data_IF_653289567908
#
_entry.id   IF_653289567908
#
_cell.length_a   1.000
_cell.length_b   1.000
_cell.length_c   1.000
_cell.angle_alpha   90.00
_cell.angle_beta   90.00
_cell.angle_gamma   90.00
#
_symmetry.space_group_name_H-M   'P 1'
#
loop_
_entity.id
_entity.type
_entity.pdbx_description
1 polymer ?
#
# COMPACT_ATOMS: atom_id res chain seq x y z
N UNK A 1 -14.15 -48.33 -53.82
CA UNK A 1 -15.19 -49.22 -53.15
C UNK A 1 -14.78 -49.10 -51.47
N UNK A 2 -15.94 -48.40 -51.08
CA UNK A 2 -17.33 -48.60 -51.12
C UNK A 2 -17.52 -47.09 -49.85
N UNK A 3 -18.50 -46.49 -50.60
CA UNK A 3 -19.35 -45.40 -49.92
C UNK A 3 -20.53 -46.19 -48.90
N UNK A 4 -20.50 -44.80 -47.64
CA UNK A 4 -21.93 -44.92 -46.96
C UNK A 4 -21.52 -43.37 -46.49
N UNK A 5 -22.92 -43.62 -47.29
CA UNK A 5 -23.67 -41.72 -46.98
C UNK A 5 -24.61 -42.14 -45.31
N UNK A 6 -24.58 -41.18 -44.91
CA UNK A 6 -25.05 -41.06 -43.23
C UNK A 6 -26.17 -39.93 -43.33
N UNK A 7 -27.02 -39.87 -43.10
CA UNK A 7 -28.59 -38.98 -43.39
C UNK A 7 -28.70 -37.81 -42.11
N UNK A 8 -28.71 -36.53 -42.21
CA UNK A 8 -29.00 -35.06 -41.26
C UNK A 8 -30.91 -35.60 -41.16
N UNK A 9 -31.10 -35.49 -39.75
CA UNK A 9 -32.05 -35.50 -39.25
C UNK A 9 -32.40 -34.13 -38.73
N UNK A 10 -33.02 -33.28 -38.94
CA UNK A 10 -33.60 -32.03 -38.74
C UNK A 10 -34.62 -32.28 -37.93
N UNK A 11 -34.72 -31.52 -36.58
CA UNK A 11 -35.91 -31.41 -35.57
C UNK A 11 -36.76 -30.18 -35.41
N UNK A 12 -37.83 -30.00 -35.45
CA UNK A 12 -39.02 -28.97 -35.82
C UNK A 12 -38.77 -28.12 -34.86
N UNK A 13 -39.44 -26.82 -34.62
CA UNK A 13 -39.22 -25.64 -34.14
C UNK A 13 -40.63 -25.79 -33.30
N UNK A 14 -40.26 -25.48 -31.83
CA UNK A 14 -42.25 -25.75 -31.57
C UNK A 14 -41.89 -23.72 -31.13
N UNK A 15 -43.40 -23.26 -31.36
CA UNK A 15 -43.69 -21.91 -31.17
C UNK A 15 -44.48 -22.06 -29.86
N UNK A 16 -44.10 -21.07 -28.73
CA UNK A 16 -44.91 -21.30 -27.58
C UNK A 16 -45.74 -20.06 -27.47
N UNK A 17 -47.04 -19.63 -27.42
CA UNK A 17 -47.83 -18.09 -27.38
C UNK A 17 -47.43 -17.96 -25.99
N UNK A 18 -46.95 -16.84 -25.80
CA UNK A 18 -47.54 -16.51 -24.00
C UNK A 18 -48.32 -15.48 -24.16
N UNK A 19 -50.04 -15.86 -23.56
CA UNK A 19 -50.40 -15.35 -23.06
C UNK A 19 -50.47 -14.27 -22.03
N UNK A 20 -50.97 -12.79 -22.05
CA UNK A 20 -50.76 -11.42 -21.89
C UNK A 20 -51.50 -11.85 -20.00
N UNK A 21 -51.02 -11.42 -19.08
CA UNK A 21 -51.99 -10.81 -18.25
C UNK A 21 -51.49 -9.00 -17.66
N UNK A 22 -52.66 -8.63 -17.98
CA UNK A 22 -52.46 -6.79 -17.27
C UNK A 22 -52.87 -6.54 -15.82
N UNK A 23 -51.58 -6.40 -15.16
CA UNK A 23 -52.03 -5.85 -13.84
C UNK A 23 -53.10 -4.46 -13.27
N UNK A 24 -54.12 -4.98 -13.03
CA UNK A 24 -55.22 -3.52 -12.46
C UNK A 24 -54.07 -3.00 -11.22
N UNK A 25 -54.22 -1.05 -11.94
CA UNK A 25 -53.90 -0.61 -10.81
C UNK A 25 -55.05 -0.04 -9.53
N UNK A 26 -54.23 -0.45 -8.59
CA UNK A 26 -55.40 0.11 -7.14
C UNK A 26 -54.95 1.61 -6.98
N UNK A 27 -55.68 2.71 -7.30
CA UNK A 27 -55.75 3.80 -6.79
C UNK A 27 -55.97 3.77 -5.06
N UNK A 28 -54.82 4.10 -4.35
CA UNK A 28 -55.31 4.25 -2.70
C UNK A 28 -55.15 5.93 -2.57
N UNK A 29 -56.78 6.03 -2.45
CA UNK A 29 -56.88 7.50 -1.71
C UNK A 29 -56.33 7.63 -0.31
N UNK A 30 -55.27 8.52 -0.23
CA UNK A 30 -54.61 9.31 1.07
C UNK A 30 -55.73 10.35 0.99
N UNK A 31 -56.50 10.39 2.53
CA UNK A 31 -57.16 11.08 2.83
C UNK A 31 -56.35 11.93 4.04
N UNK A 32 -56.49 13.54 3.96
CA UNK A 32 -55.90 14.45 4.69
C UNK A 32 -55.99 14.64 6.01
N UNK A 33 -55.46 14.63 7.04
CA UNK A 33 -55.81 15.57 8.31
C UNK A 33 -56.36 16.58 8.67
N UNK A 34 -57.06 16.49 9.00
CA UNK A 34 -58.24 18.01 9.34
C UNK A 34 -57.27 18.59 10.26
N UNK A 35 -56.95 20.03 10.12
CA UNK A 35 -55.88 21.11 11.24
C UNK A 35 -57.01 21.12 12.44
N UNK A 36 -56.83 20.96 13.67
CA UNK A 36 -57.23 21.88 14.84
C UNK A 36 -56.45 22.91 14.80
N UNK A 37 -57.25 23.74 15.31
CA UNK A 37 -57.29 25.45 15.81
C UNK A 37 -56.40 25.35 17.51
N UNK A 38 -55.35 25.92 17.20
CA UNK A 38 -55.08 26.31 18.71
C UNK A 38 -54.93 27.57 19.46
N UNK A 39 -55.15 27.28 20.61
CA UNK A 39 -55.88 28.63 21.73
C UNK A 39 -54.76 29.75 21.48
N UNK A 40 -54.98 31.02 21.58
CA UNK A 40 -54.41 32.39 22.77
C UNK A 40 -52.96 32.07 22.51
N UNK A 41 -52.22 33.41 21.45
CA UNK A 41 -51.05 34.11 21.80
C UNK A 41 -51.41 35.00 22.58
N UNK A 42 -49.97 34.61 23.79
CA UNK A 42 -49.98 35.72 24.60
C UNK A 42 -48.35 36.27 23.82
N UNK A 43 -48.85 37.97 24.77
CA UNK A 43 -48.00 38.87 23.70
C UNK A 43 -46.62 38.53 24.49
N UNK A 44 -45.45 38.78 23.18
CA UNK A 44 -44.13 39.11 23.83
C UNK A 44 -43.82 40.60 23.56
N UNK A 45 -43.25 41.20 25.20
CA UNK A 45 -42.76 42.53 25.00
C UNK A 45 -41.53 42.90 24.08
N UNK A 46 -41.84 44.09 23.42
CA UNK A 46 -40.77 44.86 22.70
C UNK A 46 -39.12 45.18 23.03
N UNK A 47 -38.42 44.37 22.82
CA UNK A 47 -36.75 44.53 23.04
C UNK A 47 -36.35 43.48 22.72
N UNK A 48 -35.85 42.59 21.78
CA UNK A 48 -34.36 41.68 21.53
C UNK A 48 -34.27 41.91 20.45
N UNK A 49 -33.21 42.79 19.96
CA UNK A 49 -32.90 42.86 18.61
C UNK A 49 -32.01 41.22 18.55
N UNK A 50 -32.21 41.07 17.36
CA UNK A 50 -31.73 39.50 17.32
C UNK A 50 -30.32 40.03 16.65
N UNK A 51 -29.61 39.50 17.12
CA UNK A 51 -27.67 39.35 16.47
C UNK A 51 -27.63 39.16 15.41
N UNK A 52 -27.00 39.45 14.14
CA UNK A 52 -27.27 39.37 12.81
C UNK A 52 -26.34 37.85 12.45
N UNK A 53 -27.04 36.41 12.16
CA UNK A 53 -26.47 35.34 12.16
C UNK A 53 -25.14 35.24 11.07
N UNK A 54 -24.26 34.98 12.05
CA UNK A 54 -22.84 34.46 11.39
C UNK A 54 -23.21 34.05 10.04
N UNK A 55 -22.70 34.19 9.20
CA UNK A 55 -22.72 33.82 7.60
C UNK A 55 -22.04 31.82 7.94
N UNK A 56 -23.43 31.85 7.26
CA UNK A 56 -23.46 30.06 7.13
C UNK A 56 -21.97 29.62 6.12
N UNK A 57 -21.02 29.29 7.02
CA UNK A 57 -19.83 28.58 6.51
C UNK A 57 -19.82 27.45 5.45
N UNK A 58 -19.63 27.85 4.04
CA UNK A 58 -20.26 27.73 3.04
C UNK A 58 -19.23 26.15 3.28
N UNK A 59 -20.06 24.61 3.13
CA UNK A 59 -19.39 23.22 3.45
C UNK A 59 -18.35 23.37 2.19
N UNK A 60 -16.98 23.34 2.51
CA UNK A 60 -16.16 23.01 1.21
C UNK A 60 -17.19 21.77 0.57
N UNK A 61 -16.69 21.65 -1.14
CA UNK A 61 -17.13 20.76 -2.19
C UNK A 61 -16.71 19.58 -1.30
N UNK A 62 -17.19 18.57 -1.20
CA UNK A 62 -17.02 17.22 -0.79
C UNK A 62 -15.46 16.35 -1.74
N UNK A 63 -14.57 16.12 -1.29
CA UNK A 63 -13.30 15.57 -2.22
C UNK A 63 -13.74 14.40 -3.23
N UNK A 64 -13.45 14.85 -4.36
CA UNK A 64 -13.91 14.22 -5.73
C UNK A 64 -12.51 14.24 -6.43
N UNK A 65 -13.06 12.90 -7.63
CA UNK A 65 -12.12 12.76 -8.47
C UNK A 65 -11.74 13.69 -9.44
N UNK A 66 -10.15 14.46 -9.79
CA UNK A 66 -10.21 15.19 -10.38
C UNK A 66 -9.31 14.70 -11.33
N UNK A 67 -9.64 15.24 -12.51
CA UNK A 67 -8.60 15.26 -13.87
C UNK A 67 -6.85 16.30 -13.75
N UNK A 68 -5.87 15.85 -14.25
CA UNK A 68 -4.91 17.00 -14.07
C UNK A 68 -4.51 16.80 -14.92
N UNK A 69 -4.23 18.33 -15.77
CA UNK A 69 -3.68 18.30 -16.90
C UNK A 69 -1.76 19.25 -16.74
N UNK A 70 -1.10 18.71 -17.48
CA UNK A 70 0.22 19.70 -16.98
C UNK A 70 0.93 19.21 -15.99
N UNK A 71 0.64 17.90 -15.68
CA UNK A 71 1.70 17.10 -14.39
C UNK A 71 3.33 17.27 -14.96
N UNK A 72 3.65 17.50 -16.21
CA UNK A 72 5.06 17.29 -16.56
C UNK A 72 5.35 16.79 -17.59
N UNK A 73 6.31 15.86 -18.13
CA UNK A 73 7.09 14.98 -18.62
C UNK A 73 6.37 13.80 -19.19
N UNK A 74 5.00 13.96 -20.52
CA UNK A 74 4.57 12.80 -20.31
C UNK A 74 5.28 11.91 -22.27
N UNK A 75 5.89 11.08 -21.82
CA UNK A 75 5.83 10.57 -22.96
C UNK A 75 4.64 9.37 -23.90
N UNK A 76 4.35 9.26 -23.38
CA UNK A 76 2.71 8.18 -23.18
C UNK A 76 1.36 8.38 -23.31
N UNK A 77 1.19 10.15 -22.99
CA UNK A 77 0.23 10.76 -23.40
C UNK A 77 -0.97 10.36 -22.16
N UNK A 78 -0.27 9.63 -21.25
CA UNK A 78 -1.21 8.91 -19.82
C UNK A 78 -2.21 10.05 -19.70
N UNK A 79 -3.20 9.96 -18.99
CA UNK A 79 -4.20 11.21 -18.24
C UNK A 79 -4.03 11.21 -16.76
N UNK A 80 -4.12 11.75 -15.97
CA UNK A 80 -3.61 11.75 -14.65
C UNK A 80 -5.09 12.33 -13.84
N UNK A 81 -5.63 11.04 -13.44
CA UNK A 81 -6.43 11.36 -12.32
C UNK A 81 -6.22 11.55 -10.93
N UNK A 82 -6.54 12.31 -10.28
CA UNK A 82 -5.97 12.81 -8.42
C UNK A 82 -7.25 12.58 -7.67
N UNK A 83 -6.78 12.04 -6.11
CA UNK A 83 -8.06 12.09 -5.36
C UNK A 83 -7.03 12.60 -4.23
N UNK A 84 -7.85 14.15 -3.47
CA UNK A 84 -7.06 14.39 -2.62
C UNK A 84 -8.18 14.21 -1.64
N UNK A 85 -7.95 13.73 -0.13
CA UNK A 85 -8.95 13.58 0.66
C UNK A 85 -9.14 15.04 1.05
N UNK A 86 -10.71 15.39 2.25
CA UNK A 86 -10.54 16.50 2.68
C UNK A 86 -9.80 16.09 4.37
N UNK A 87 -9.50 15.04 5.01
CA UNK A 87 -8.74 14.90 5.72
C UNK A 87 -7.09 14.64 5.51
N UNK A 88 -6.72 15.36 4.06
CA UNK A 88 -5.17 15.10 3.46
C UNK A 88 -4.27 15.82 4.72
N UNK A 89 -3.28 15.01 5.41
CA UNK A 89 -2.44 15.36 6.06
C UNK A 89 -1.11 16.74 5.91
N UNK A 90 -0.17 17.29 6.56
CA UNK A 90 0.41 18.19 6.16
C UNK A 90 1.60 17.52 5.33
N UNK A 91 1.72 16.65 5.51
CA UNK A 91 2.89 15.91 4.87
C UNK A 91 2.36 14.54 4.02
N UNK A 92 1.19 14.65 3.39
CA UNK A 92 0.35 13.27 3.03
C UNK A 92 1.60 12.30 2.46
N UNK A 93 1.36 11.22 2.76
CA UNK A 93 1.61 10.17 1.89
C UNK A 93 0.96 10.09 0.34
N UNK A 94 1.61 9.45 -0.73
CA UNK A 94 0.99 9.39 -1.98
C UNK A 94 1.10 7.89 -2.36
N UNK A 95 0.12 7.34 -2.95
CA UNK A 95 -0.64 5.80 -3.42
C UNK A 95 -0.90 6.21 -5.08
N UNK A 96 0.04 5.47 -6.13
CA UNK A 96 -0.10 5.29 -6.93
C UNK A 96 -1.00 4.11 -7.37
N UNK A 97 -2.54 4.15 -7.96
CA UNK A 97 -3.33 2.99 -8.05
C UNK A 97 -3.51 3.20 -9.57
N UNK A 98 -2.79 1.87 -10.25
CA UNK A 98 -2.77 1.54 -11.19
C UNK A 98 -3.73 0.58 -12.16
N UNK A 99 -4.78 0.81 -13.30
CA UNK A 99 -5.61 0.04 -13.24
C UNK A 99 -5.32 -1.31 -14.27
N UNK A 100 -5.97 -2.30 -14.51
CA UNK A 100 -6.29 -3.15 -15.43
C UNK A 100 -5.61 -3.26 -16.84
N UNK A 101 -5.82 -3.71 -17.78
CA UNK A 101 -6.19 -3.53 -19.16
C UNK A 101 -7.40 -3.22 -19.36
N UNK A 102 -8.09 -2.47 -20.64
CA UNK A 102 -9.29 -2.48 -20.54
C UNK A 102 -9.88 -1.32 -19.59
N UNK A 103 -9.33 -1.01 -18.64
CA UNK A 103 -9.63 -0.33 -17.50
C UNK A 103 -8.99 1.01 -17.86
N UNK A 104 -9.31 2.07 -16.59
CA UNK A 104 -9.18 3.38 -16.54
C UNK A 104 -8.67 3.91 -15.05
N UNK A 105 -8.13 4.95 -14.83
CA UNK A 105 -7.87 5.69 -13.50
C UNK A 105 -9.37 5.52 -13.07
N UNK A 106 -10.35 6.70 -13.76
CA UNK A 106 -11.58 6.43 -13.08
C UNK A 106 -12.60 5.45 -12.90
N UNK A 107 -12.27 4.06 -13.63
CA UNK A 107 -12.79 2.82 -13.25
C UNK A 107 -11.76 2.15 -11.92
N UNK A 108 -11.07 2.25 -12.39
CA UNK A 108 -9.87 1.88 -10.50
C UNK A 108 -10.64 2.68 -9.42
N UNK A 109 -10.39 4.02 -9.37
CA UNK A 109 -11.20 4.81 -8.67
C UNK A 109 -12.10 3.96 -7.90
N UNK A 110 -13.61 3.83 -8.58
CA UNK A 110 -14.69 3.63 -8.62
C UNK A 110 -14.92 2.22 -8.19
N UNK A 111 -13.71 1.12 -8.21
CA UNK A 111 -13.94 -0.54 -8.11
C UNK A 111 -12.87 -0.52 -6.94
N UNK A 112 -11.84 0.20 -6.23
CA UNK A 112 -11.27 0.01 -5.29
C UNK A 112 -11.59 1.03 -4.22
N UNK A 113 -11.12 0.41 -2.72
CA UNK A 113 -11.47 1.05 -1.43
C UNK A 113 -10.59 1.97 -0.86
N UNK A 114 -9.36 2.69 -2.44
CA UNK A 114 -8.61 3.51 -2.08
C UNK A 114 -9.16 4.69 -1.66
N UNK A 115 -9.61 5.50 -2.19
CA UNK A 115 -10.29 6.90 -2.12
C UNK A 115 -10.75 6.75 -1.20
N UNK A 116 -11.81 6.04 -0.11
CA UNK A 116 -12.91 5.97 1.03
C UNK A 116 -11.20 5.68 1.86
N UNK A 117 -10.09 4.61 2.11
CA UNK A 117 -9.32 4.47 2.84
C UNK A 117 -8.88 5.76 2.43
N UNK A 118 -8.04 6.65 1.74
CA UNK A 118 -7.58 7.70 1.72
C UNK A 118 -8.40 8.80 2.75
N UNK A 119 -9.93 9.08 2.65
CA UNK A 119 -10.67 9.53 3.16
C UNK A 119 -10.54 9.66 5.05
N UNK A 120 -10.09 8.15 5.22
CA UNK A 120 -9.79 7.50 6.65
C UNK A 120 -8.58 7.97 6.89
N UNK A 121 -7.46 7.85 6.26
CA UNK A 121 -6.58 7.89 6.90
C UNK A 121 -5.25 9.32 6.17
N UNK A 122 -6.16 10.15 5.07
CA UNK A 122 -5.05 11.72 4.86
C UNK A 122 -4.15 11.20 3.88
N UNK A 123 -3.99 10.22 3.05
CA UNK A 123 -2.88 9.92 1.88
C UNK A 123 -3.46 9.91 0.67
N UNK A 124 -2.64 10.78 -0.57
CA UNK A 124 -3.23 11.29 -1.56
C UNK A 124 -3.15 9.79 -2.52
N UNK A 125 -4.14 9.91 -3.57
CA UNK A 125 -3.94 8.50 -4.64
C UNK A 125 -4.36 9.57 -5.80
N UNK A 126 -2.98 8.87 -6.65
CA UNK A 126 -3.19 9.23 -7.96
C UNK A 126 -3.29 7.88 -8.95
N UNK A 127 -4.12 8.20 -9.61
CA UNK A 127 -4.68 7.21 -10.44
C UNK A 127 -4.59 7.29 -12.04
N UNK A 128 -2.97 7.13 -12.46
CA UNK A 128 -2.78 7.23 -13.85
C UNK A 128 -3.57 6.42 -14.72
N UNK A 129 -3.69 7.25 -15.71
CA UNK A 129 -5.20 6.18 -16.85
C UNK A 129 -4.22 6.17 -18.44
N UNK A 130 -4.26 4.89 -18.97
CA UNK A 130 -3.87 4.59 -20.39
C UNK A 130 -4.70 5.27 -21.16
N UNK A 131 -4.57 5.89 -22.25
CA UNK A 131 -4.82 6.70 -23.52
C UNK A 131 -5.18 6.16 -24.70
N UNK A 132 -4.33 4.44 -24.66
CA UNK A 132 -4.49 4.11 -26.18
C UNK A 132 -5.28 2.67 -26.20
N UNK A 133 -5.32 2.49 -26.82
CA UNK A 133 -6.82 1.66 -27.24
C UNK A 133 -7.11 0.53 -26.50
N UNK A 134 -5.65 -0.58 -26.14
CA UNK A 134 -5.05 -1.75 -25.46
C UNK A 134 -5.90 -1.19 -23.99
N UNK A 135 -5.60 -0.24 -23.33
CA UNK A 135 -5.42 0.46 -22.05
C UNK A 135 -4.80 -0.58 -21.35
N UNK A 136 -3.77 -0.86 -21.89
CA UNK A 136 -2.89 -1.85 -20.68
C UNK A 136 -1.42 -1.02 -20.58
N UNK A 137 -0.75 -0.40 -19.69
CA UNK A 137 0.42 0.46 -18.84
C UNK A 137 1.47 -0.67 -19.93
N UNK A 138 2.53 -0.02 -20.87
CA UNK A 138 3.51 -0.37 -21.68
C UNK A 138 4.76 -1.18 -20.22
N UNK A 139 4.60 -2.26 -20.24
CA UNK A 139 5.80 -2.85 -19.70
C UNK A 139 6.89 -4.30 -20.06
N UNK A 140 6.48 -4.51 -21.51
CA UNK A 140 6.99 -4.81 -22.69
C UNK A 140 8.19 -4.43 -23.25
N UNK A 141 8.24 -2.81 -23.78
CA UNK A 141 9.10 -2.30 -24.82
C UNK A 141 10.51 -1.91 -23.77
N UNK A 142 11.82 -2.10 -24.18
CA UNK A 142 12.97 -1.63 -23.60
C UNK A 142 12.75 -0.15 -22.83
N UNK A 143 11.94 0.50 -23.50
CA UNK A 143 11.84 2.46 -22.92
C UNK A 143 11.47 2.23 -21.67
N UNK A 144 10.27 1.45 -21.40
CA UNK A 144 9.22 0.81 -20.20
C UNK A 144 10.27 0.32 -19.46
N UNK A 145 11.29 -0.46 -19.32
CA UNK A 145 11.99 -1.12 -18.59
C UNK A 145 13.30 -0.66 -18.38
N UNK A 146 13.24 1.13 -18.20
CA UNK A 146 14.18 1.40 -18.05
C UNK A 146 14.35 2.99 -17.35
N UNK A 147 15.31 3.38 -16.00
CA UNK A 147 14.43 4.91 -15.87
C UNK A 147 14.80 5.86 -16.70
N UNK A 148 13.71 6.81 -17.12
CA UNK A 148 13.95 7.54 -17.51
C UNK A 148 13.53 7.12 -19.14
N UNK A 149 13.41 5.86 -19.45
CA UNK A 149 14.00 5.66 -21.06
C UNK A 149 12.57 6.39 -21.78
N UNK A 150 11.73 6.74 -21.42
CA UNK A 150 10.74 7.82 -22.27
C UNK A 150 9.33 6.94 -22.95
N UNK A 151 8.90 6.16 -21.75
CA UNK A 151 7.13 5.35 -21.40
C UNK A 151 6.85 5.78 -20.43
N UNK A 152 5.92 4.76 -20.32
CA UNK A 152 4.50 5.30 -19.13
C UNK A 152 5.13 5.63 -17.68
N UNK A 153 6.48 4.95 -17.36
CA UNK A 153 6.84 5.02 -16.30
C UNK A 153 7.52 6.74 -15.97
N UNK A 154 8.14 7.35 -16.85
CA UNK A 154 8.44 9.11 -16.82
C UNK A 154 7.02 9.40 -16.55
N UNK A 155 6.05 9.21 -17.42
CA UNK A 155 4.66 10.07 -16.91
C UNK A 155 4.15 9.49 -15.87
N UNK A 156 4.21 8.30 -15.22
CA UNK A 156 3.93 8.28 -14.04
C UNK A 156 4.96 9.23 -12.73
N UNK A 157 5.88 8.69 -13.20
CA UNK A 157 6.72 9.63 -12.32
C UNK A 157 6.46 11.47 -12.17
N UNK A 158 6.14 11.87 -13.19
CA UNK A 158 5.83 13.03 -13.36
C UNK A 158 4.99 13.36 -12.71
N UNK A 159 3.52 12.41 -12.81
CA UNK A 159 2.85 12.58 -11.36
C UNK A 159 3.03 12.59 -10.51
N UNK A 160 3.93 11.99 -10.07
CA UNK A 160 4.30 12.00 -8.19
C UNK A 160 4.83 13.29 -8.27
N UNK A 161 5.82 14.25 -9.11
CA UNK A 161 6.51 14.79 -8.84
C UNK A 161 5.54 16.32 -8.80
N UNK A 162 4.73 16.11 -9.45
CA UNK A 162 3.54 17.43 -9.02
C UNK A 162 3.19 17.21 -8.15
N UNK A 163 2.56 15.80 -7.53
CA UNK A 163 1.88 15.90 -6.20
C UNK A 163 2.61 16.21 -5.03
N UNK A 164 4.14 15.76 -5.22
CA UNK A 164 4.87 16.33 -4.35
C UNK A 164 5.30 17.77 -4.12
N UNK A 165 5.17 18.10 -5.39
CA UNK A 165 5.55 19.80 -5.34
C UNK A 165 4.08 20.41 -4.67
N UNK A 166 2.69 19.82 -5.61
CA UNK A 166 1.88 20.88 -4.81
C UNK A 166 0.96 20.71 -3.88
N UNK A 167 1.40 19.66 -3.09
CA UNK A 167 0.68 18.97 -1.90
C UNK A 167 2.30 18.75 -0.66
N UNK A 168 3.33 19.17 -0.85
CA UNK A 168 4.43 18.58 -0.37
C UNK A 168 3.94 17.49 0.49
N UNK A 169 4.21 16.71 -0.14
CA UNK A 169 3.91 15.11 -0.09
C UNK A 169 5.17 14.41 0.54
N UNK A 170 4.91 13.81 1.57
CA UNK A 170 6.22 13.09 2.00
C UNK A 170 7.07 12.23 1.08
N UNK A 171 8.33 12.34 0.50
CA UNK A 171 8.80 11.57 -0.61
C UNK A 171 9.52 10.42 -0.16
N UNK A 172 9.31 10.05 1.37
CA UNK A 172 9.79 8.61 1.97
C UNK A 172 8.21 7.91 1.78
N UNK A 173 7.35 8.36 1.58
CA UNK A 173 5.96 7.26 1.91
C UNK A 173 5.55 7.65 0.71
N UNK A 174 6.14 7.38 -0.47
CA UNK A 174 5.43 6.76 -1.42
C UNK A 174 4.58 5.51 -2.06
N UNK A 175 4.28 5.36 -2.70
CA UNK A 175 3.70 3.41 -3.13
C UNK A 175 3.33 3.68 -3.66
N UNK A 176 2.56 2.34 -5.27
CA UNK A 176 2.55 1.82 -5.79
C UNK A 176 1.24 0.21 -5.50
N UNK A 177 0.68 0.93 -6.31
CA UNK A 177 -0.58 -1.29 -6.23
C UNK A 177 -1.19 -1.12 -7.96
N UNK A 178 -1.61 -2.16 -8.17
CA UNK A 178 -2.45 -2.15 -9.12
C UNK A 178 -2.60 -3.70 -9.42
N UNK A 179 -3.13 -4.37 -10.51
CA UNK A 179 -3.61 -5.18 -10.83
C UNK A 179 -3.69 -5.84 -12.20
N UNK A 180 -3.30 -6.86 -12.42
CA UNK A 180 -3.12 -7.06 -14.53
C UNK A 180 -2.13 -6.65 -14.53
N UNK A 181 -2.31 -5.82 -16.08
CA UNK A 181 -1.60 -5.03 -16.11
C UNK A 181 -0.58 -3.60 -15.32
N UNK A 182 -1.29 -3.21 -14.35
CA UNK A 182 -0.80 -2.61 -12.67
C UNK A 182 -0.29 -2.83 -12.34
N UNK A 183 -0.68 -4.27 -12.18
CA UNK A 183 0.29 -5.28 -11.15
C UNK A 183 2.13 -5.50 -11.84
N UNK A 184 1.95 -6.09 -13.15
CA UNK A 184 3.01 -5.11 -13.93
C UNK A 184 3.87 -4.52 -14.04
N UNK A 185 2.86 -3.18 -14.30
CA UNK A 185 3.23 -1.61 -13.87
C UNK A 185 3.92 -1.39 -12.82
N UNK A 186 3.45 -1.72 -11.66
CA UNK A 186 3.83 -1.81 -10.08
C UNK A 186 5.38 -2.28 -10.17
N UNK A 187 5.55 -3.47 -10.11
CA UNK A 187 6.37 -4.12 -10.88
C UNK A 187 7.84 -3.18 -11.55
N UNK A 188 7.40 -2.35 -12.74
CA UNK A 188 8.09 -1.64 -13.23
C UNK A 188 9.31 -0.31 -12.67
N UNK A 189 7.40 0.13 -12.19
CA UNK A 189 7.97 1.33 -11.28
C UNK A 189 9.09 0.82 -10.32
N UNK A 190 9.09 0.04 -9.34
CA UNK A 190 10.17 -0.30 -8.20
C UNK A 190 11.02 -0.47 -8.96
N UNK A 191 10.94 -1.25 -10.12
CA UNK A 191 12.83 -1.81 -10.67
C UNK A 191 12.99 -0.21 -11.14
N UNK A 192 12.50 0.21 -11.85
CA UNK A 192 13.00 1.73 -12.63
C UNK A 192 13.31 2.78 -11.36
N UNK A 193 12.20 3.18 -10.70
CA UNK A 193 12.31 4.20 -9.16
C UNK A 193 12.98 3.85 -8.03
N UNK A 194 13.42 2.46 -7.53
CA UNK A 194 13.69 2.25 -6.28
C UNK A 194 13.93 3.60 -5.37
N UNK A 195 14.47 4.26 -5.49
CA UNK A 195 14.89 5.35 -4.84
C UNK A 195 13.53 6.17 -4.53
N UNK A 196 12.23 6.17 -4.99
CA UNK A 196 11.07 7.34 -5.16
C UNK A 196 10.05 6.08 -4.16
N UNK A 197 9.76 5.18 -4.88
CA UNK A 197 8.69 4.14 -3.88
C UNK A 197 9.43 3.70 -2.55
N UNK A 198 8.61 3.83 -1.70
CA UNK A 198 8.64 2.75 0.16
C UNK A 198 8.45 1.45 -0.05
N UNK A 199 7.75 1.49 -1.01
CA UNK A 199 6.86 -0.12 -1.17
C UNK A 199 5.64 0.09 -2.90
N UNK A 200 5.46 -1.51 -2.74
CA UNK A 200 4.72 -1.95 -3.69
C UNK A 200 3.53 -3.03 -3.45
N UNK A 201 2.87 -3.44 -3.75
CA UNK A 201 1.50 -4.21 -3.97
C UNK A 201 1.06 -4.61 -5.29
N UNK A 202 1.28 -6.08 -6.20
CA UNK A 202 0.89 -6.25 -7.31
C UNK A 202 -0.09 -7.38 -7.06
N UNK A 203 -1.27 -7.05 -7.79
CA UNK A 203 -2.00 -8.42 -7.83
C UNK A 203 -2.81 -8.75 -9.25
N UNK A 204 -2.09 -10.17 -9.19
CA UNK A 204 -2.08 -11.02 -10.31
C UNK A 204 -1.24 -10.34 -11.66
N UNK A 205 0.34 -10.14 -11.01
CA UNK A 205 1.04 -9.71 -11.68
C UNK A 205 2.25 -10.71 -12.45
N UNK A 206 3.23 -10.22 -13.29
CA UNK A 206 4.17 -11.14 -13.46
C UNK A 206 5.76 -10.26 -13.14
N UNK A 207 6.75 -11.44 -12.98
CA UNK A 207 8.04 -10.23 -12.63
C UNK A 207 8.45 -9.15 -13.91
N UNK A 208 9.32 -8.21 -13.01
CA UNK A 208 9.66 -6.84 -14.19
C UNK A 208 10.61 -8.05 -15.23
N UNK A 209 10.31 -7.49 -16.01
CA UNK A 209 11.33 -7.67 -17.22
C UNK A 209 10.48 -9.14 -18.24
N UNK A 210 9.77 -9.49 -17.19
CA UNK A 210 9.07 -11.15 -18.14
C UNK A 210 8.02 -10.91 -19.15
N UNK A 211 7.35 -9.70 -19.38
CA UNK A 211 6.81 -9.36 -20.70
C UNK A 211 7.54 -8.32 -21.38
N UNK A 212 8.96 -8.13 -21.54
CA UNK A 212 9.72 -7.63 -22.31
C UNK A 212 9.54 -8.47 -23.91
N UNK A 213 9.58 -7.48 -25.00
CA UNK A 213 9.26 -8.31 -26.37
C UNK A 213 10.08 -7.34 -27.14
N UNK A 214 10.65 -7.80 -28.19
CA UNK A 214 11.64 -6.97 -29.47
C UNK A 214 11.13 -6.79 -30.53
N UNK A 215 9.69 -7.10 -30.70
CA UNK A 215 8.96 -6.91 -32.40
C UNK A 215 7.90 -5.87 -32.15
N UNK A 216 7.81 -5.11 -30.59
CA UNK A 216 7.10 -3.93 -30.55
C UNK A 216 5.82 -4.97 -29.68
N UNK A 217 5.12 -6.02 -29.92
CA UNK A 217 4.36 -6.73 -29.12
C UNK A 217 4.19 -6.12 -27.61
N UNK A 218 2.74 -5.94 -27.00
CA UNK A 218 2.12 -5.75 -25.79
C UNK A 218 2.07 -6.55 -25.18
N UNK A 219 1.92 -8.47 -26.23
CA UNK A 219 1.99 -9.40 -25.44
C UNK A 219 2.83 -10.15 -25.40
N UNK A 220 3.31 -10.77 -24.09
CA UNK A 220 4.23 -11.85 -24.32
C UNK A 220 3.29 -13.10 -23.48
N UNK A 221 3.17 -14.08 -24.47
CA UNK A 221 2.41 -15.06 -24.39
C UNK A 221 3.46 -16.40 -23.64
N UNK A 222 4.66 -16.84 -23.34
CA UNK A 222 5.27 -17.44 -22.74
C UNK A 222 5.05 -16.54 -21.46
N UNK A 223 5.21 -15.37 -20.94
CA UNK A 223 5.48 -14.87 -19.44
C UNK A 223 3.99 -14.91 -19.13
N UNK A 224 2.90 -15.20 -19.91
CA UNK A 224 1.15 -14.90 -19.39
C UNK A 224 0.86 -16.14 -18.99
N UNK A 225 1.65 -17.35 -19.74
CA UNK A 225 1.34 -18.53 -19.36
C UNK A 225 2.22 -19.17 -18.40
N UNK A 226 3.23 -18.35 -17.80
CA UNK A 226 3.80 -19.28 -16.75
C UNK A 226 5.32 -19.81 -17.24
N UNK A 227 5.85 -19.70 -18.22
CA UNK A 227 6.57 -20.78 -18.90
C UNK A 227 7.96 -20.12 -19.05
N UNK A 228 7.97 -18.77 -18.36
CA UNK A 228 9.34 -18.15 -18.09
C UNK A 228 9.40 -18.89 -17.05
N UNK A 229 11.12 -19.47 -16.62
CA UNK A 229 11.50 -19.05 -15.19
C UNK A 229 13.25 -18.97 -15.45
N UNK A 230 13.29 -18.63 -14.35
CA UNK A 230 14.89 -17.80 -14.16
C UNK A 230 14.97 -18.21 -12.90
N UNK A 231 16.47 -18.15 -12.38
CA UNK A 231 16.95 -18.26 -10.73
C UNK A 231 16.68 -16.98 -10.58
N UNK A 232 16.73 -16.86 -9.26
CA UNK A 232 16.31 -15.44 -8.68
C UNK A 232 17.32 -14.36 -8.42
N UNK A 233 19.01 -15.04 -8.90
CA UNK A 233 19.84 -13.94 -9.35
C UNK A 233 19.09 -13.54 -10.89
N UNK A 234 19.30 -14.01 -11.83
CA UNK A 234 18.87 -13.54 -13.14
C UNK A 234 17.24 -12.78 -13.24
N UNK A 235 16.61 -12.89 -11.91
CA UNK A 235 14.98 -12.23 -11.99
C UNK A 235 15.59 -10.72 -11.12
N UNK A 236 16.54 -11.20 -10.31
CA UNK A 236 17.14 -9.45 -9.60
C UNK A 236 17.78 -8.58 -10.28
N UNK A 237 18.66 -9.77 -10.99
CA UNK A 237 19.62 -8.43 -12.31
C UNK A 237 18.75 -7.50 -13.60
N UNK A 238 17.57 -8.42 -13.49
CA UNK A 238 16.90 -7.79 -14.69
C UNK A 238 16.12 -6.26 -14.11
N UNK A 239 16.19 -6.35 -12.63
CA UNK A 239 15.70 -5.51 -11.77
C UNK A 239 16.99 -4.38 -11.63
N UNK A 240 18.00 -4.74 -11.32
CA UNK A 240 19.05 -4.23 -10.97
C UNK A 240 19.85 -2.82 -12.30
N UNK A 241 19.79 -3.75 -13.57
CA UNK A 241 19.80 -3.60 -14.47
C UNK A 241 18.88 -1.68 -15.20
N UNK A 242 17.64 -1.95 -14.75
CA UNK A 242 16.40 -0.84 -14.64
C UNK A 242 17.18 0.46 -14.41
N UNK A 243 17.76 0.30 -13.22
CA UNK A 243 19.15 1.69 -12.69
C UNK A 243 20.09 1.19 -12.40
N UNK A 244 21.06 1.04 -13.09
CA UNK A 244 22.01 0.81 -13.10
C UNK A 244 22.83 1.82 -12.37
N UNK A 245 23.84 1.17 -10.88
CA UNK A 245 24.50 1.85 -9.76
C UNK A 245 23.51 2.62 -8.61
N UNK A 246 22.19 2.03 -8.78
CA UNK A 246 21.55 1.89 -7.13
C UNK A 246 21.92 1.38 -6.41
N UNK A 247 21.84 1.65 -5.07
CA UNK A 247 22.85 1.31 -4.12
C UNK A 247 22.07 1.38 -2.87
N UNK A 248 21.28 2.27 -2.56
CA UNK A 248 20.05 2.54 -1.87
C UNK A 248 19.41 1.56 -1.45
N UNK A 249 18.39 1.92 -0.43
CA UNK A 249 17.16 0.52 0.23
C UNK A 249 16.36 0.59 -0.96
N UNK A 250 15.62 -0.91 -0.97
CA UNK A 250 15.36 -1.78 -1.74
C UNK A 250 13.89 -1.22 -1.32
N UNK A 251 13.00 -0.90 -2.42
CA UNK A 251 11.24 -1.17 -1.85
C UNK A 251 11.20 -1.83 -1.22
N UNK A 252 9.84 -2.34 -0.81
CA UNK A 252 8.85 -3.38 0.16
C UNK A 252 8.13 -3.79 -1.47
N UNK A 253 7.81 -5.02 -1.24
CA UNK A 253 6.86 -5.64 -2.15
C UNK A 253 6.02 -6.48 -1.59
N UNK A 254 4.84 -6.63 -1.94
CA UNK A 254 3.60 -7.29 -1.78
C UNK A 254 3.13 -7.90 -2.41
N UNK A 255 3.17 -9.53 -3.27
CA UNK A 255 2.80 -10.10 -3.82
C UNK A 255 1.11 -10.90 -4.15
N UNK A 256 0.27 -10.52 -4.60
CA UNK A 256 -1.22 -11.56 -4.98
C UNK A 256 -1.20 -11.98 -5.66
N UNK A 257 -1.24 -13.41 -5.64
CA UNK A 257 -2.12 -14.50 -7.05
C UNK A 257 -3.14 -15.34 -6.54
N UNK A 258 -4.23 -15.22 -7.67
CA UNK A 258 -4.52 -16.54 -7.53
C UNK A 258 -4.28 -17.50 -8.12
N UNK A 259 -4.57 -19.23 -7.97
CA UNK A 259 -4.20 -20.17 -7.87
C UNK A 259 -4.93 -20.74 -8.99
N UNK A 260 -6.32 -20.44 -9.63
CA UNK A 260 -6.77 -20.49 -10.80
C UNK A 260 -6.80 -19.43 -11.55
N UNK A 261 -5.58 -18.70 -12.17
CA UNK A 261 -4.94 -17.43 -12.77
C UNK A 261 -5.09 -18.01 -13.43
N UNK A 262 -5.89 -17.62 -14.98
CA UNK A 262 -6.08 -18.14 -16.40
C UNK A 262 -5.64 -17.45 -17.53
N UNK A 263 -5.48 -16.19 -17.08
CA UNK A 263 -4.71 -14.86 -17.83
C UNK A 263 -3.33 -14.44 -17.98
N UNK A 264 -2.69 -14.38 -16.31
CA UNK A 264 -1.53 -14.73 -15.99
C UNK A 264 -1.17 -15.97 -15.35
N UNK A 265 -0.92 -16.92 -15.78
CA UNK A 265 -1.12 -17.93 -14.71
C UNK A 265 0.35 -17.86 -13.73
N UNK A 266 -0.77 -19.08 -12.92
CA UNK A 266 -0.05 -19.49 -11.19
C UNK A 266 1.10 -19.17 -11.31
N UNK A 267 2.47 -20.07 -12.08
CA UNK A 267 3.59 -19.96 -11.72
C UNK A 267 4.23 -18.76 -12.04
N UNK A 268 3.96 -17.57 -12.34
CA UNK A 268 4.04 -16.10 -12.35
C UNK A 268 4.43 -15.74 -10.82
N UNK A 269 3.38 -16.28 -9.58
CA UNK A 269 3.63 -15.79 -8.73
C UNK A 269 4.86 -16.17 -7.76
N UNK A 270 5.32 -17.43 -8.19
CA UNK A 270 6.75 -18.32 -7.29
C UNK A 270 7.98 -17.38 -8.42
N UNK A 271 7.71 -17.06 -9.23
CA UNK A 271 9.05 -16.34 -10.37
C UNK A 271 9.08 -14.61 -9.25
N UNK A 272 8.51 -14.04 -8.90
CA UNK A 272 8.27 -12.75 -8.70
C UNK A 272 8.21 -13.04 -7.17
N UNK A 273 8.23 -14.19 -6.28
CA UNK A 273 8.92 -14.10 -5.22
C UNK A 273 10.78 -14.18 -5.00
N UNK A 274 10.95 -15.46 -6.29
CA UNK A 274 12.38 -15.01 -6.53
C UNK A 274 13.07 -13.97 -6.56
N UNK A 275 12.35 -13.11 -7.86
CA UNK A 275 12.97 -11.51 -7.87
C UNK A 275 12.84 -10.91 -6.70
N UNK A 276 11.70 -10.88 -6.05
CA UNK A 276 11.88 -9.91 -5.54
C UNK A 276 12.53 -9.65 -3.94
N UNK A 277 12.72 -11.46 -3.40
CA UNK A 277 13.60 -11.82 -2.49
C UNK A 277 15.53 -11.91 -2.56
N UNK A 278 15.66 -11.84 -4.24
CA UNK A 278 16.89 -11.57 -4.65
C UNK A 278 16.83 -10.24 -4.58
N UNK A 279 16.27 -9.25 -4.68
CA UNK A 279 16.71 -7.84 -5.58
C UNK A 279 16.78 -7.62 -3.52
N UNK A 280 15.58 -7.97 -2.61
CA UNK A 280 16.30 -7.39 -1.04
C UNK A 280 17.33 -8.07 -0.48
N UNK A 281 17.76 -9.03 -0.97
CA UNK A 281 19.23 -9.51 -0.40
C UNK A 281 18.95 -10.69 0.41
N UNK A 282 17.29 -11.33 0.53
CA UNK A 282 16.97 -12.42 1.47
C UNK A 282 16.52 -13.70 0.91
N UNK A 283 16.96 -14.36 2.27
CA UNK A 283 16.35 -15.76 1.87
C UNK A 283 14.82 -16.51 1.36
N UNK A 284 15.33 -17.24 0.20
CA UNK A 284 13.41 -17.60 0.03
C UNK A 284 12.67 -18.80 0.57
N UNK A 285 13.43 -18.80 1.99
CA UNK A 285 12.61 -19.47 2.63
C UNK A 285 11.78 -18.50 3.41
N UNK A 286 10.25 -18.75 4.01
CA UNK A 286 9.38 -17.98 4.37
C UNK A 286 9.90 -17.84 5.70
N UNK A 287 10.23 -16.61 6.39
CA UNK A 287 10.12 -16.67 7.85
C UNK A 287 9.06 -16.78 8.87
N UNK A 288 7.83 -16.67 8.30
CA UNK A 288 6.62 -16.84 8.44
C UNK A 288 5.42 -17.42 7.40
N UNK A 289 4.86 -18.46 7.93
CA UNK A 289 3.67 -19.10 6.95
C UNK A 289 2.10 -18.67 7.62
N UNK A 290 1.45 -18.04 7.14
CA UNK A 290 0.28 -18.08 8.10
C UNK A 290 -0.90 -18.45 6.82
N UNK A 291 -2.29 -18.60 7.69
CA UNK A 291 -3.97 -18.13 6.94
C UNK A 291 -4.82 -16.95 7.19
N UNK A 292 -4.23 -15.75 6.74
CA UNK A 292 -5.25 -14.37 7.25
C UNK A 292 -6.53 -14.55 7.24
N UNK A 293 -7.08 -15.67 5.88
CA UNK A 293 -8.42 -15.91 5.99
C UNK A 293 -8.75 -17.01 5.31
N UNK A 294 -9.86 -17.77 5.02
CA UNK A 294 -9.95 -18.85 4.77
C UNK A 294 -9.66 -18.57 2.91
N UNK A 295 -9.06 -20.04 2.68
CA UNK A 295 -8.09 -19.87 1.13
C UNK A 295 -7.15 -19.69 1.06
N UNK A 296 -6.62 -18.90 2.20
CA UNK A 296 -5.10 -17.67 1.68
C UNK A 296 -4.45 -18.29 2.88
N UNK A 297 -2.96 -18.22 1.58
CA UNK A 297 -1.90 -18.72 2.14
C UNK A 297 -0.57 -17.37 2.18
N UNK A 298 -0.30 -17.08 3.47
CA UNK A 298 0.54 -15.66 3.43
C UNK A 298 1.65 -15.93 4.06
N UNK A 299 3.00 -15.63 3.33
CA UNK A 299 4.35 -15.94 3.55
C UNK A 299 5.21 -14.84 3.09
N UNK A 300 5.82 -14.36 4.15
CA UNK A 300 6.68 -13.30 4.41
C UNK A 300 7.90 -13.61 4.67
N UNK A 301 9.02 -13.15 4.03
CA UNK A 301 10.63 -13.20 3.57
C UNK A 301 11.32 -12.19 4.84
N UNK A 302 12.63 -12.57 5.18
CA UNK A 302 13.30 -11.65 5.84
C UNK A 302 12.37 -10.75 7.16
N UNK A 303 11.81 -10.79 7.32
CA UNK A 303 10.60 -10.41 8.86
C UNK A 303 9.67 -11.25 9.07
N UNK A 304 8.94 -11.44 10.14
CA UNK A 304 7.86 -11.76 10.60
C UNK A 304 6.96 -11.11 10.40
N UNK A 305 7.19 -9.56 10.56
CA UNK A 305 6.02 -8.40 10.62
C UNK A 305 5.21 -8.24 9.96
N UNK A 306 3.99 -7.11 9.82
CA UNK A 306 3.21 -7.06 9.00
C UNK A 306 3.72 -5.99 7.90
N UNK A 307 5.13 -5.66 7.97
CA UNK A 307 6.40 -4.82 7.08
C UNK A 307 7.50 -5.61 6.42
N UNK A 308 7.05 -6.90 6.43
CA UNK A 308 8.14 -7.55 5.40
C UNK A 308 8.53 -7.24 4.24
N UNK A 309 10.05 -7.43 4.05
CA UNK A 309 10.64 -6.57 2.69
C UNK A 309 9.56 -7.42 2.00
N UNK A 310 9.50 -8.66 1.72
CA UNK A 310 8.60 -9.51 0.61
C UNK A 310 7.41 -10.40 1.30
N UNK A 311 5.77 -9.92 1.26
CA UNK A 311 5.03 -10.35 1.74
C UNK A 311 4.27 -11.27 0.46
N UNK A 312 4.32 -12.35 0.25
CA UNK A 312 3.61 -13.05 -1.05
C UNK A 312 1.80 -13.96 -0.25
N UNK A 313 0.89 -13.58 -1.08
CA UNK A 313 -0.37 -13.63 -0.74
C UNK A 313 -0.82 -14.56 -1.90
N UNK A 314 -1.73 -15.96 -1.82
CA UNK A 314 -2.11 -16.88 -2.38
C UNK A 314 -3.50 -17.20 -2.30
N UNK A 315 -4.18 -16.92 -3.06
CA UNK A 315 -5.79 -17.26 -3.05
C UNK A 315 -6.35 -18.75 -3.52
N UNK A 316 -6.42 -19.66 -3.02
CA UNK A 316 -6.68 -20.96 -3.58
C UNK A 316 -8.12 -20.77 -4.02
N UNK A 317 -7.96 -21.31 -5.68
CA UNK A 317 -9.25 -21.46 -6.19
C UNK A 317 -9.67 -20.45 -6.72
N UNK A 318 -8.97 -18.97 -6.91
CA UNK A 318 -9.04 -17.71 -7.41
C UNK A 318 -8.88 -17.36 -8.61
N UNK A 319 -9.74 -17.26 -9.52
CA UNK A 319 -8.67 -16.84 -10.85
C UNK A 319 -8.32 -15.56 -11.02
N UNK A 320 -8.26 -14.44 -12.50
CA UNK A 320 -7.28 -13.72 -12.47
C UNK A 320 -7.76 -12.13 -11.66
N UNK A 321 -9.59 -12.29 -11.38
CA UNK A 321 -9.54 -10.89 -10.69
C UNK A 321 -9.62 -11.22 -9.29
N UNK A 322 -8.84 -10.20 -9.07
CA UNK A 322 -8.53 -10.36 -7.66
C UNK A 322 -8.96 -8.74 -6.78
N UNK A 323 -10.24 -8.07 -7.25
CA UNK A 323 -10.30 -7.14 -6.55
C UNK A 323 -11.66 -7.54 -5.37
N UNK A 324 -11.39 -7.71 -4.63
CA UNK A 324 -12.62 -7.89 -3.57
C UNK A 324 -12.59 -7.10 -2.27
N UNK A 325 -13.60 -6.82 -1.29
CA UNK A 325 -13.71 -6.53 -0.31
C UNK A 325 -12.89 -6.81 0.37
N UNK A 326 -11.75 -5.38 0.96
CA UNK A 326 -11.13 -5.84 2.05
C UNK A 326 -9.23 -5.89 1.61
N UNK A 327 -8.99 -6.09 0.73
CA UNK A 327 -7.92 -6.19 0.28
C UNK A 327 -6.86 -5.24 -0.08
N UNK A 328 -7.63 -3.65 -0.77
CA UNK A 328 -7.29 -2.50 -0.19
C UNK A 328 -6.63 -2.61 1.40
N UNK A 329 -7.75 -2.83 2.19
CA UNK A 329 -7.18 -2.39 3.65
C UNK A 329 -5.93 -3.42 4.16
N UNK A 330 -5.55 -3.90 3.37
CA UNK A 330 -4.78 -5.34 3.60
C UNK A 330 -3.28 -4.51 3.18
N UNK A 331 -3.46 -3.98 1.99
CA UNK A 331 -2.50 -3.36 0.88
C UNK A 331 -2.11 -2.00 2.17
N UNK A 332 -2.61 -1.08 2.41
CA UNK A 332 -2.83 -0.09 3.30
C UNK A 332 -2.00 -0.40 4.53
N UNK A 333 -2.47 -1.79 5.52
CA UNK A 333 -1.90 -1.86 6.60
C UNK A 333 -0.14 -2.61 6.03
N UNK A 334 0.17 -3.21 4.86
CA UNK A 334 1.29 -3.32 4.46
C UNK A 334 2.31 -2.12 4.31
N UNK A 335 1.52 -1.20 3.64
CA UNK A 335 2.53 -0.18 3.94
C UNK A 335 2.54 0.84 4.69
N UNK A 336 1.65 0.52 6.03
CA UNK A 336 1.72 1.42 6.95
C UNK A 336 1.05 2.76 6.61
N UNK A 337 -0.05 2.69 5.94
CA UNK A 337 -0.92 3.89 5.75
C UNK A 337 -1.90 3.66 7.10
N UNK A 338 -2.30 2.73 7.81
CA UNK A 338 -3.71 2.51 8.41
C UNK A 338 -3.51 3.10 9.63
N UNK A 339 -2.09 3.56 10.04
CA UNK A 339 -1.87 4.32 11.22
C UNK A 339 -2.12 6.09 10.87
N UNK A 340 -3.25 6.78 11.20
CA UNK A 340 -3.29 8.24 10.80
C UNK A 340 -1.99 8.66 11.56
N UNK A 341 -1.25 9.20 10.68
CA UNK A 341 -0.09 10.15 10.98
C UNK A 341 1.11 9.52 10.35
N UNK A 342 2.63 10.70 9.98
CA UNK A 342 3.31 9.89 9.33
C UNK A 342 3.79 8.68 10.20
N UNK A 343 4.11 7.62 9.47
CA UNK A 343 4.80 6.63 10.00
C UNK A 343 6.03 7.08 10.30
N UNK A 344 6.85 7.09 10.86
CA UNK A 344 7.88 7.94 11.80
C UNK A 344 8.63 6.91 9.91
N UNK A 345 9.40 7.46 9.16
CA UNK A 345 10.10 6.92 8.22
C UNK A 345 11.35 6.31 9.59
N UNK A 346 12.09 5.54 8.86
CA UNK A 346 13.42 5.31 9.00
C UNK A 346 14.49 6.34 8.65
N UNK A 347 14.81 7.34 9.21
CA UNK A 347 16.05 8.38 9.04
C UNK A 347 16.97 7.53 8.18
N UNK A 348 17.75 7.71 6.88
CA UNK A 348 18.89 6.56 6.61
C UNK A 348 19.77 6.83 7.23
N UNK A 349 20.22 5.90 7.97
CA UNK A 349 21.18 5.44 8.83
C UNK A 349 21.74 6.37 9.61
N UNK A 350 20.06 6.87 10.48
CA UNK A 350 20.56 8.73 10.74
C UNK A 350 19.91 8.56 13.13
N UNK A 351 20.47 7.10 13.11
CA UNK A 351 20.37 6.99 14.87
C UNK A 351 21.31 6.11 15.73
N UNK A 352 21.86 7.07 16.26
CA UNK A 352 22.83 5.70 17.51
C UNK A 352 22.34 5.88 18.67
N UNK A 353 22.48 4.35 19.15
CA UNK A 353 22.28 3.84 20.63
C UNK A 353 23.71 3.74 21.62
N UNK A 354 23.62 3.62 22.61
CA UNK A 354 24.13 3.72 23.31
C UNK A 354 23.51 3.15 24.74
N UNK A 355 24.44 2.18 25.30
CA UNK A 355 23.46 1.95 26.48
C UNK A 355 24.39 1.25 27.76
N UNK A 356 24.30 1.60 28.84
CA UNK A 356 25.46 1.15 29.91
C UNK A 356 24.68 0.36 30.78
N UNK A 357 24.79 -0.90 31.16
CA UNK A 357 24.37 -1.54 32.60
C UNK A 357 24.96 -1.57 33.56
N UNK A 358 24.63 -1.32 34.55
CA UNK A 358 25.06 -2.02 36.06
C UNK A 358 24.31 -3.12 36.63
N UNK A 359 24.79 -4.35 36.88
CA UNK A 359 24.11 -5.41 36.65
C UNK A 359 24.82 -5.97 38.71
N UNK A 360 23.85 -6.70 39.19
CA UNK A 360 23.63 -7.36 40.36
C UNK A 360 23.53 -8.55 40.46
N UNK A 361 23.51 -9.52 41.69
CA UNK A 361 23.00 -10.79 41.49
C UNK A 361 21.85 -11.39 40.42
N UNK A 362 20.53 -10.32 40.76
CA UNK A 362 19.35 -10.86 40.39
C UNK A 362 18.42 -9.90 39.52
N UNK A 363 19.06 -8.94 39.12
CA UNK A 363 18.81 -7.40 38.39
C UNK A 363 20.07 -6.76 37.67
N UNK A 364 19.53 -5.72 36.78
CA UNK A 364 20.21 -4.94 36.52
C UNK A 364 19.17 -3.53 36.30
N UNK A 365 20.80 -2.44 36.16
CA UNK A 365 19.64 -1.41 35.66
C UNK A 365 20.03 -0.76 34.17
N UNK A 366 19.82 -0.67 33.19
CA UNK A 366 20.13 -0.19 31.93
C UNK A 366 19.80 1.43 31.60
N UNK A 367 21.05 2.18 31.57
CA UNK A 367 20.89 3.44 30.89
C UNK A 367 20.93 3.48 29.38
N UNK A 368 19.86 4.06 28.40
CA UNK A 368 19.83 3.94 27.12
C UNK A 368 19.71 5.81 26.68
N UNK A 369 20.93 6.17 25.73
CA UNK A 369 21.04 7.23 24.93
C UNK A 369 20.65 6.81 23.66
N UNK A 370 20.17 7.47 23.17
CA UNK A 370 19.59 8.00 21.59
C UNK A 370 19.45 9.07 21.02
N UNK A 371 20.00 9.27 20.05
CA UNK A 371 20.92 9.89 19.51
C UNK A 371 20.71 10.16 17.86
N UNK A 372 19.56 10.95 17.54
CA UNK A 372 19.45 11.31 16.24
C UNK A 372 21.13 11.84 15.45
N UNK A 373 21.14 10.96 14.71
CA UNK A 373 22.48 11.46 13.96
C UNK A 373 21.92 12.18 12.15
N UNK A 374 20.27 12.02 12.30
CA UNK A 374 20.20 12.14 10.73
C UNK A 374 19.97 13.79 10.70
N UNK A 375 19.53 14.45 9.51
CA UNK A 375 19.33 16.01 9.44
C UNK A 375 18.12 16.35 9.90
N UNK A 376 16.85 15.40 9.63
CA UNK A 376 15.75 16.08 10.42
C UNK A 376 15.33 15.25 11.56
N UNK A 377 14.45 16.51 12.49
CA UNK A 377 13.84 16.20 13.51
C UNK A 377 13.03 14.88 13.62
N UNK A 378 13.37 13.70 14.82
CA UNK A 378 12.57 12.76 14.95
C UNK A 378 11.46 13.02 16.22
N UNK A 379 10.01 12.86 15.15
CA UNK A 379 9.11 12.85 16.33
C UNK A 379 7.84 12.23 16.61
N UNK A 380 7.76 11.51 17.58
CA UNK A 380 7.05 10.35 18.06
C UNK A 380 7.77 9.34 18.24
N UNK A 381 9.09 9.08 19.07
CA UNK A 381 9.62 8.03 18.86
C UNK A 381 9.31 6.90 18.97
N UNK A 382 9.74 5.66 18.52
CA UNK A 382 9.72 4.30 19.40
C UNK A 382 10.93 3.44 19.05
N UNK A 383 11.49 3.06 19.95
CA UNK A 383 12.47 2.07 20.43
C UNK A 383 12.45 0.90 20.24
N UNK A 384 12.86 0.13 19.60
CA UNK A 384 12.53 -1.29 19.40
C UNK A 384 13.92 -2.08 19.84
N UNK A 385 13.82 -2.96 20.74
CA UNK A 385 14.71 -3.89 21.43
C UNK A 385 14.53 -5.43 21.67
N UNK A 386 15.58 -6.40 21.61
CA UNK A 386 15.41 -7.54 22.11
C UNK A 386 16.29 -7.59 23.77
N UNK A 387 15.10 -8.08 25.32
CA UNK A 387 15.55 -8.36 25.84
C UNK A 387 16.36 -9.89 25.85
N UNK A 388 17.43 -9.82 26.00
CA UNK A 388 18.38 -11.19 26.12
C UNK A 388 17.34 -11.93 27.08
N UNK A 389 17.32 -13.47 26.89
CA UNK A 389 16.59 -14.32 27.43
C UNK A 389 16.49 -14.22 29.16
N UNK A 390 15.85 -14.49 30.05
CA UNK A 390 15.43 -15.18 31.38
C UNK A 390 15.83 -12.94 31.80
N UNK A 391 15.39 -12.36 30.99
CA UNK A 391 15.47 -10.80 31.46
C UNK A 391 13.87 -10.11 31.52
N UNK A 392 13.59 -9.53 32.30
CA UNK A 392 12.14 -9.09 32.75
C UNK A 392 12.11 -7.41 33.18
N UNK A 393 11.73 -6.45 32.45
CA UNK A 393 11.64 -4.90 33.24
C UNK A 393 10.89 -4.74 34.51
N UNK A 394 11.15 -4.29 35.32
CA UNK A 394 10.57 -4.06 36.49
C UNK A 394 10.04 -3.05 36.48
N UNK A 395 10.41 -2.17 36.12
CA UNK A 395 10.66 -0.31 35.96
C UNK A 395 11.45 0.35 34.90
N UNK A 396 10.85 1.36 34.14
CA UNK A 396 11.44 2.38 33.64
C UNK A 396 10.65 3.57 33.38
N UNK A 397 12.05 4.21 33.03
CA UNK A 397 11.44 5.66 33.12
C UNK A 397 12.13 6.61 31.82
N UNK A 398 11.69 7.77 31.28
CA UNK A 398 11.84 8.19 30.14
C UNK A 398 11.18 7.95 28.90
N UNK A 399 10.46 6.55 29.26
CA UNK A 399 9.66 6.17 28.48
C UNK A 399 8.60 5.12 28.59
N UNK A 400 7.78 4.36 27.75
CA UNK A 400 6.44 3.41 28.58
C UNK A 400 7.18 2.17 27.78
N UNK A 401 7.56 1.07 28.42
CA UNK A 401 8.02 -0.43 28.04
C UNK A 401 7.15 -1.26 27.43
N UNK A 402 7.13 -1.86 26.64
CA UNK A 402 5.33 -3.00 26.01
C UNK A 402 6.25 -3.92 24.97
N UNK A 403 5.52 -5.31 24.92
CA UNK A 403 5.90 -6.20 26.28
C UNK A 403 7.03 -5.89 27.75
N UNK A 404 6.95 -6.09 28.48
CA UNK A 404 7.94 -6.07 29.60
C UNK A 404 9.21 -6.83 29.36
N UNK A 405 9.51 -8.23 28.02
CA UNK A 405 10.33 -9.53 28.22
C UNK A 405 10.37 -9.53 26.29
N UNK A 406 11.44 -10.24 26.12
CA UNK A 406 11.31 -10.49 24.62
C UNK A 406 11.67 -9.38 24.04
N UNK A 407 11.06 -9.16 22.80
CA UNK A 407 11.02 -8.02 21.96
C UNK A 407 10.26 -7.27 22.76
N UNK A 408 10.91 -5.62 22.99
CA UNK A 408 10.55 -4.72 23.79
C UNK A 408 10.25 -3.40 23.15
N UNK A 409 9.46 -2.55 22.87
CA UNK A 409 9.07 -1.36 22.01
C UNK A 409 8.85 -0.17 23.65
N UNK A 410 10.08 0.22 23.39
CA UNK A 410 10.06 2.07 24.16
C UNK A 410 9.42 2.99 23.46
N UNK A 411 8.37 3.65 23.95
CA UNK A 411 7.70 4.58 23.27
C UNK A 411 7.96 5.62 23.96
N UNK A 412 8.31 6.91 23.59
CA UNK A 412 8.31 8.62 23.80
C UNK A 412 7.49 8.92 24.58
N UNK A 413 8.14 9.55 26.39
CA UNK A 413 6.75 10.26 26.57
C UNK A 413 6.74 11.79 25.81
N UNK A 414 5.42 12.32 26.52
CA UNK A 414 5.01 13.45 25.71
C UNK A 414 5.81 14.55 25.97
N UNK A 415 7.05 14.69 26.85
CA UNK A 415 7.71 15.82 26.97
C UNK A 415 9.06 15.47 26.17
N UNK A 416 8.71 14.32 26.22
CA UNK A 416 10.63 13.85 25.16
C UNK A 416 10.36 13.33 23.94
N UNK A 417 8.81 14.16 23.12
CA UNK A 417 8.57 12.94 21.95
C UNK A 417 9.51 13.42 20.74
N UNK A 418 10.21 14.90 20.85
CA UNK A 418 11.03 14.96 19.67
C UNK A 418 12.75 15.11 19.91
N UNK A 419 13.10 14.74 19.05
CA UNK A 419 14.73 14.53 19.52
C UNK A 419 15.05 15.14 17.70
N UNK A 420 15.74 16.47 17.90
CA UNK A 420 16.23 17.27 16.82
C UNK A 420 17.37 16.66 16.49
N UNK A 421 17.97 17.30 15.40
CA UNK A 421 19.07 16.79 14.78
C UNK A 421 20.29 17.13 15.74
N UNK A 422 21.12 15.90 15.63
CA UNK A 422 22.28 15.99 16.53
C UNK A 422 21.70 15.85 17.96
N UNK A 423 20.55 16.21 18.56
CA UNK A 423 20.12 15.98 19.80
C UNK A 423 19.96 14.55 20.37
N UNK A 424 20.13 14.20 21.57
CA UNK A 424 19.99 12.91 22.18
C UNK A 424 18.89 13.10 23.03
N UNK A 425 18.00 11.72 23.47
CA UNK A 425 17.20 11.67 24.33
C UNK A 425 17.87 10.21 25.35
N UNK A 426 18.13 10.50 26.89
CA UNK A 426 18.34 9.79 27.53
C UNK A 426 16.59 8.97 28.34
N UNK A 427 16.78 7.77 28.48
CA UNK A 427 15.98 6.92 29.22
C UNK A 427 16.56 5.55 29.87
N UNK A 428 16.04 5.08 30.44
CA UNK A 428 16.27 3.56 31.17
C UNK A 428 14.92 2.76 31.65
N UNK A 429 15.45 1.72 31.86
CA UNK A 429 14.52 0.82 32.96
C UNK A 429 15.72 -0.55 33.86
N UNK A 430 14.59 -0.69 34.52
CA UNK A 430 15.68 -1.74 35.55
C UNK A 430 14.70 -3.34 35.09
N UNK A 431 15.54 -4.08 35.38
CA UNK A 431 15.25 -5.54 34.93
C UNK A 431 15.75 -6.38 35.78
N UNK A 432 15.23 -7.56 36.20
CA UNK A 432 15.31 -8.80 36.71
C UNK A 432 15.90 -9.60 35.74
N UNK A 433 16.67 -10.62 35.75
CA UNK A 433 17.35 -11.72 35.43
C UNK A 433 17.62 -13.00 36.11
N UNK A 434 17.43 -13.69 35.11
CA UNK A 434 18.22 -15.36 35.55
C UNK A 434 19.24 -15.79 35.37
N UNK A 435 20.50 -14.49 34.97
CA UNK A 435 22.04 -15.00 34.73
C UNK A 435 22.58 -14.36 34.09
N UNK A 436 21.92 -13.58 33.08
CA UNK A 436 21.87 -13.10 32.13
C UNK A 436 21.97 -11.68 32.21
N UNK A 437 23.33 -10.92 32.30
CA UNK A 437 23.52 -9.22 32.68
C UNK A 437 23.93 -8.23 31.87
N UNK A 438 23.73 -9.02 30.33
CA UNK A 438 24.12 -7.84 29.51
C UNK A 438 23.20 -7.06 28.62
N UNK A 439 23.56 -6.06 28.35
CA UNK A 439 22.54 -5.05 27.78
C UNK A 439 21.86 -5.90 26.06
N UNK A 440 20.55 -5.17 25.72
CA UNK A 440 20.23 -5.20 24.58
C UNK A 440 21.62 -5.08 22.74
N UNK A 441 21.46 -5.78 22.12
CA UNK A 441 23.00 -5.72 20.95
C UNK A 441 22.22 -4.98 19.93
N UNK A 442 21.36 -4.81 19.78
CA UNK A 442 20.72 -4.27 18.68
C UNK A 442 19.45 -3.54 18.69
N UNK A 443 19.25 -2.09 17.94
CA UNK A 443 17.96 -0.94 18.38
C UNK A 443 17.84 -0.90 17.05
N UNK A 444 16.01 -0.72 17.16
CA UNK A 444 15.58 -0.11 15.60
C UNK A 444 14.79 1.63 16.66
N UNK A 445 15.26 2.75 15.60
CA UNK A 445 14.01 3.68 15.79
C UNK A 445 13.44 3.99 15.00
N UNK A 446 11.95 3.80 15.28
CA UNK A 446 10.70 3.91 14.26
C UNK A 446 11.64 3.07 13.33
N UNK A 447 11.61 1.68 13.57
CA UNK A 447 11.86 0.34 12.91
C UNK A 447 12.78 0.74 11.90
N UNK A 448 13.89 1.29 11.79
CA UNK A 448 15.25 1.63 10.84
C UNK A 448 16.50 1.04 12.45
N UNK A 449 17.53 0.59 11.83
CA UNK A 449 18.55 0.28 12.62
C UNK A 449 19.44 1.06 13.46
N UNK A 450 19.90 1.51 14.15
CA UNK A 450 20.47 2.12 14.86
C UNK A 450 22.03 2.02 14.65
N UNK A 451 22.99 2.47 14.45
CA UNK A 451 24.44 2.12 15.31
C UNK A 451 24.26 1.95 16.57
N UNK A 452 24.94 1.30 17.11
CA UNK A 452 25.37 1.25 18.96
C UNK A 452 27.09 1.71 19.05
#
# INVERSE_FOLDING_TARGET
MSTTVGTTARRPLRTTLLAGLVPLLAAVLFAAPQSSAAPGAAAVPPGAQAAPAAPAERAAPAASLTEVTNFGTNPSNLQMYLYVPDTVTENPAVLVAVHWCTGSGPVFYQNTEFASLADRYGFIVVYPSVTRSSKCFDVSSPQALKRGGGSDPVGIKSMIDYVTRTYHADTGRIFATGVSSGAMMTNVLLGDYPDVFAGGAAFAGVPFGCFATTDGSEWNSACANGTVTHTPKEWGDLVRNAYPGYSGPCPRMQLWHGTQDDVLRYPNFGEMIKQWTDVQGISQTPARTDSPASGWTRTRYGSTGDRAPVEAISLQGVGHNLITTGMAARVITFFGLDSGGPAPQPPPGGCKVSVTTNAWSTGLTASVTITNTGTTAVNGWKLGFTLPAGQTITNGWGAAYAPASGAVTATNATYNATIAPGASVGIGYQASHTGGSAGPGAFTLNGANCTT
#
